data_IF_481443621382
#
_entry.id   IF_481443621382
#
_cell.length_a   1.000
_cell.length_b   1.000
_cell.length_c   1.000
_cell.angle_alpha   90.00
_cell.angle_beta   90.00
_cell.angle_gamma   90.00
#
_symmetry.space_group_name_H-M   'P 1'
#
loop_
_entity.id
_entity.type
_entity.pdbx_description
1 polymer ?
#
# COMPACT_ATOMS: atom_id res chain seq x y z
N UNK A 1 2.02 7.70 -30.31
CA UNK A 1 2.39 7.54 -29.06
C UNK A 1 3.33 9.48 -28.84
N UNK A 2 2.68 10.33 -29.08
CA UNK A 2 3.26 11.88 -28.77
C UNK A 2 1.86 12.72 -28.26
N UNK A 3 1.22 12.24 -28.24
CA UNK A 3 -0.12 12.93 -27.33
C UNK A 3 0.26 13.08 -26.39
N UNK A 4 0.88 12.78 -25.70
CA UNK A 4 1.15 12.90 -23.95
C UNK A 4 2.85 13.15 -23.48
N UNK A 5 3.29 13.63 -22.81
CA UNK A 5 4.34 14.29 -22.22
C UNK A 5 4.58 13.56 -20.70
N UNK A 6 5.48 13.04 -20.83
CA UNK A 6 5.73 12.31 -19.36
C UNK A 6 6.62 12.98 -18.85
N UNK A 7 6.68 13.58 -17.39
CA UNK A 7 7.64 14.33 -16.81
C UNK A 7 7.75 13.36 -15.34
N UNK A 8 8.49 14.06 -14.61
CA UNK A 8 8.51 13.75 -12.99
C UNK A 8 7.98 14.43 -12.06
N UNK A 9 6.94 14.19 -11.31
CA UNK A 9 6.15 15.01 -10.86
C UNK A 9 7.04 15.71 -9.09
N UNK A 10 7.78 14.18 -9.12
CA UNK A 10 8.04 14.18 -7.50
C UNK A 10 6.86 13.79 -6.32
N UNK A 11 6.94 14.15 -4.88
CA UNK A 11 6.02 13.69 -3.81
C UNK A 11 5.59 14.82 -3.24
N UNK A 12 4.50 14.07 -2.49
CA UNK A 12 4.44 15.55 -1.70
C UNK A 12 3.60 16.47 -2.31
N UNK A 13 4.18 18.00 -1.64
CA UNK A 13 4.09 19.58 -1.85
C UNK A 13 4.46 19.30 -3.26
N UNK A 14 5.24 18.71 -3.94
CA UNK A 14 5.83 18.93 -5.27
C UNK A 14 5.00 18.57 -6.48
N UNK A 15 4.12 17.93 -6.56
CA UNK A 15 3.14 17.42 -7.44
C UNK A 15 1.80 18.42 -7.52
N UNK A 16 1.49 18.81 -5.93
CA UNK A 16 0.29 19.79 -5.56
C UNK A 16 1.13 21.00 -6.48
N UNK A 17 1.89 21.85 -6.56
CA UNK A 17 2.18 23.04 -6.96
C UNK A 17 2.47 22.83 -8.52
N UNK A 18 3.13 21.66 -9.17
CA UNK A 18 2.96 21.45 -10.82
C UNK A 18 1.70 21.46 -11.16
N UNK A 19 0.72 20.68 -10.55
CA UNK A 19 -1.16 20.98 -11.06
C UNK A 19 -1.32 22.25 -10.56
N UNK A 20 -1.45 23.54 -10.04
CA UNK A 20 -1.18 24.49 -10.13
C UNK A 20 -1.23 25.46 -10.71
N UNK A 21 0.25 25.37 -10.78
CA UNK A 21 0.52 26.40 -12.04
C UNK A 21 0.54 25.46 -13.41
N UNK A 22 -0.31 24.82 -13.76
CA UNK A 22 -0.44 23.86 -14.66
C UNK A 22 0.39 23.61 -15.78
N UNK A 23 1.78 23.49 -15.09
CA UNK A 23 2.27 22.23 -15.80
C UNK A 23 2.53 20.52 -15.50
N UNK A 24 1.50 20.29 -15.41
CA UNK A 24 0.78 19.13 -15.64
C UNK A 24 -0.46 19.26 -15.36
N UNK A 25 -1.07 18.20 -16.01
CA UNK A 25 -2.42 18.10 -16.39
C UNK A 25 -3.23 16.98 -15.82
N UNK A 26 -1.89 15.92 -15.27
CA UNK A 26 -2.40 14.36 -15.02
C UNK A 26 -1.34 13.82 -13.97
N UNK A 27 -1.39 12.70 -13.13
CA UNK A 27 -0.61 12.18 -12.08
C UNK A 27 -1.54 11.18 -12.12
N UNK A 28 -0.31 10.18 -12.53
CA UNK A 28 -0.22 8.63 -11.88
C UNK A 28 0.98 8.57 -11.09
N UNK A 29 0.12 8.33 -9.71
CA UNK A 29 0.75 8.17 -8.84
C UNK A 29 -0.15 7.18 -7.84
N UNK A 30 0.14 6.36 -6.68
CA UNK A 30 -0.43 6.30 -5.70
C UNK A 30 -1.27 6.71 -4.75
N UNK A 31 -2.37 6.30 -3.87
CA UNK A 31 -3.74 7.00 -3.23
C UNK A 31 -3.26 7.22 -1.97
N UNK A 32 -1.95 7.56 -1.01
CA UNK A 32 -1.07 8.10 -0.27
C UNK A 32 -0.24 9.69 -1.01
N UNK A 33 -0.01 9.54 -2.53
CA UNK A 33 -0.03 10.63 -2.63
C UNK A 33 -1.17 11.57 -3.00
N UNK A 34 -1.86 10.96 -3.40
CA UNK A 34 -3.29 11.80 -4.22
C UNK A 34 -3.47 12.84 -2.58
N UNK A 35 -3.63 11.71 -1.22
CA UNK A 35 -4.40 12.30 -0.54
C UNK A 35 -3.11 13.52 0.06
N UNK A 36 -1.77 13.43 0.05
CA UNK A 36 -0.75 14.73 0.49
C UNK A 36 -1.26 15.48 -0.34
N UNK A 37 -1.43 15.10 -1.89
CA UNK A 37 -1.64 16.48 -2.64
C UNK A 37 -3.32 17.01 -2.22
N UNK A 38 -4.00 16.48 -1.76
CA UNK A 38 -5.62 17.05 -1.04
C UNK A 38 -5.00 17.92 0.43
N UNK A 39 -4.05 17.12 1.08
CA UNK A 39 -4.09 17.88 2.27
C UNK A 39 -3.05 19.71 1.89
N UNK A 40 -2.42 19.27 1.07
CA UNK A 40 -1.72 20.66 0.26
C UNK A 40 -2.90 21.55 -0.38
N UNK A 41 -4.47 21.34 -0.59
CA UNK A 41 -5.36 22.06 -0.97
C UNK A 41 -5.60 22.08 -2.51
N UNK A 42 -5.33 20.81 -3.05
CA UNK A 42 -5.39 20.57 -4.49
C UNK A 42 -6.53 19.28 -4.50
N UNK A 43 -7.60 19.41 -5.36
CA UNK A 43 -8.52 18.87 -5.02
C UNK A 43 -8.49 17.39 -6.63
N UNK A 44 -8.35 16.77 -6.52
CA UNK A 44 -8.15 15.47 -7.81
C UNK A 44 -9.23 15.29 -7.62
N UNK A 45 -9.24 14.77 -9.34
CA UNK A 45 -10.48 13.63 -9.84
C UNK A 45 -10.39 12.24 -10.15
N UNK A 46 -10.41 11.23 -9.44
CA UNK A 46 -9.73 10.42 -9.62
C UNK A 46 -10.45 9.54 -11.30
N UNK A 47 -9.38 9.11 -12.10
CA UNK A 47 -9.89 8.71 -13.37
C UNK A 47 -10.31 6.87 -13.41
N UNK A 48 -11.38 6.71 -14.27
CA UNK A 48 -11.77 4.97 -13.79
C UNK A 48 -10.51 4.29 -13.78
N UNK A 49 -10.38 3.32 -12.87
CA UNK A 49 -9.51 2.35 -13.04
C UNK A 49 -9.37 1.47 -12.96
N UNK A 50 -11.20 0.69 -13.19
CA UNK A 50 -11.52 -0.48 -13.40
C UNK A 50 -10.78 -1.61 -14.04
N UNK A 51 -9.98 -0.86 -15.06
CA UNK A 51 -9.27 -2.34 -15.54
C UNK A 51 -8.22 -2.37 -14.89
N UNK A 52 -7.27 -1.74 -14.16
CA UNK A 52 -5.93 -2.28 -13.58
C UNK A 52 -6.38 -2.33 -12.25
N UNK A 53 -7.65 -2.27 -11.17
CA UNK A 53 -7.29 -2.03 -10.18
C UNK A 53 -7.32 -3.44 -9.24
N UNK A 54 -7.67 -4.50 -9.87
CA UNK A 54 -7.22 -5.53 -9.06
C UNK A 54 -5.60 -6.37 -9.31
N UNK A 55 -4.89 -5.24 -10.18
CA UNK A 55 -3.57 -5.93 -10.35
C UNK A 55 -2.56 -6.01 -9.14
N UNK A 56 -1.66 -6.34 -8.97
CA UNK A 56 -0.82 -6.32 -7.47
C UNK A 56 -0.21 -5.28 -7.75
N UNK A 57 0.07 -4.81 -6.78
CA UNK A 57 1.06 -3.67 -6.39
C UNK A 57 2.41 -4.29 -5.68
N UNK A 58 2.67 -3.97 -4.20
CA UNK A 58 3.16 -4.24 -3.55
C UNK A 58 3.57 -5.19 -2.68
N UNK A 59 4.33 -6.23 -2.33
CA UNK A 59 4.29 -7.34 -2.55
C UNK A 59 5.85 -7.82 -1.30
N UNK A 60 5.89 -9.20 -0.44
CA UNK A 60 6.88 -9.40 -0.13
C UNK A 60 7.75 -10.29 -1.09
N UNK A 61 8.98 -10.16 -1.26
CA UNK A 61 9.95 -10.78 -2.40
C UNK A 61 11.06 -11.29 -1.07
N UNK A 62 11.40 -12.69 -1.66
CA UNK A 62 12.37 -13.11 -1.03
C UNK A 62 12.96 -14.44 -2.02
N UNK A 63 14.38 -14.73 -2.20
CA UNK A 63 14.74 -15.98 -2.81
C UNK A 63 14.10 -16.83 -2.72
N UNK A 64 14.11 -17.81 -3.31
CA UNK A 64 13.78 -19.15 -3.57
C UNK A 64 14.04 -19.79 -1.91
N UNK A 65 15.85 -20.12 -2.24
CA UNK A 65 16.77 -20.16 -0.44
C UNK A 65 16.26 -19.82 0.21
N UNK A 66 16.04 -18.91 0.08
CA UNK A 66 15.42 -17.77 1.61
C UNK A 66 14.07 -18.62 2.19
N UNK A 67 13.09 -18.46 1.26
CA UNK A 67 12.05 -19.20 1.55
C UNK A 67 11.66 -20.49 2.00
N UNK A 68 12.56 -21.85 2.11
CA UNK A 68 12.84 -22.57 1.55
C UNK A 68 13.96 -22.95 3.33
N UNK A 69 14.76 -22.03 3.56
CA UNK A 69 15.96 -21.87 4.59
C UNK A 69 15.55 -21.56 5.89
N UNK A 70 15.09 -20.22 5.73
CA UNK A 70 14.26 -19.29 6.66
C UNK A 70 12.61 -18.79 6.60
N UNK A 71 12.05 -19.99 6.52
CA UNK A 71 10.55 -20.24 6.49
C UNK A 71 10.21 -19.52 7.84
N UNK A 72 10.88 -20.06 9.35
CA UNK A 72 10.50 -19.49 10.94
C UNK A 72 10.32 -18.21 10.42
N UNK A 73 11.23 -17.76 10.36
CA UNK A 73 11.63 -16.06 10.14
C UNK A 73 10.52 -15.45 9.05
N UNK A 74 10.94 -15.30 8.06
CA UNK A 74 10.10 -15.30 7.40
C UNK A 74 8.42 -15.08 7.53
N UNK A 75 8.12 -16.41 8.31
CA UNK A 75 6.32 -15.74 9.05
C UNK A 75 6.12 -15.38 9.81
N UNK A 76 7.48 -15.16 10.80
CA UNK A 76 7.05 -14.59 11.81
C UNK A 76 6.95 -13.13 11.18
N UNK A 77 8.02 -12.66 10.68
CA UNK A 77 7.60 -11.27 10.09
C UNK A 77 6.62 -10.82 9.10
N UNK A 78 5.91 -11.64 8.17
CA UNK A 78 4.75 -11.29 7.33
C UNK A 78 3.58 -11.38 8.34
N UNK A 79 3.71 -12.36 9.18
CA UNK A 79 2.42 -12.13 10.36
C UNK A 79 2.48 -11.03 11.12
N UNK A 80 3.75 -10.49 11.85
CA UNK A 80 3.81 -9.23 12.49
C UNK A 80 3.61 -7.91 11.42
N UNK A 81 3.20 -8.20 10.12
CA UNK A 81 3.33 -7.19 9.34
C UNK A 81 1.69 -7.35 9.56
N UNK A 82 1.12 -8.60 9.11
CA UNK A 82 -0.24 -8.82 8.89
C UNK A 82 -1.07 -8.33 10.22
N UNK A 83 -0.73 -8.66 11.38
CA UNK A 83 -1.38 -8.04 12.56
C UNK A 83 -0.93 -6.06 12.77
N UNK A 84 -0.17 -5.87 12.40
CA UNK A 84 0.24 -4.34 12.09
C UNK A 84 -0.46 -3.41 11.25
N UNK A 85 -1.03 -4.52 10.25
CA UNK A 85 -2.27 -4.06 9.04
C UNK A 85 -3.51 -4.31 10.01
N UNK A 86 -3.53 -5.24 10.70
CA UNK A 86 -4.89 -5.13 11.37
C UNK A 86 -5.18 -3.89 12.59
N UNK A 87 -4.28 -3.86 13.22
CA UNK A 87 -4.33 -2.88 13.99
C UNK A 87 -4.40 -1.47 13.45
N UNK A 88 -3.65 -0.74 11.97
CA UNK A 88 -3.61 0.22 12.05
C UNK A 88 -4.99 0.38 11.12
N UNK A 89 -5.65 -0.58 10.41
CA UNK A 89 -6.96 -0.13 10.25
C UNK A 89 -8.14 -0.45 11.10
N UNK A 90 -7.77 -0.82 12.50
CA UNK A 90 -8.99 -0.54 13.71
C UNK A 90 -8.82 0.98 14.35
N UNK A 91 -7.18 1.40 14.41
CA UNK A 91 -7.46 2.60 14.57
C UNK A 91 -6.29 3.56 14.46
N UNK A 92 -6.71 3.93 12.77
CA UNK A 92 -5.50 4.66 12.12
C UNK A 92 -5.02 5.98 13.00
N UNK A 93 -5.15 6.38 13.86
CA UNK A 93 -4.76 7.62 14.84
C UNK A 93 -3.80 6.64 16.06
N UNK A 94 -4.25 5.69 16.32
CA UNK A 94 -3.16 5.44 17.34
C UNK A 94 -1.83 4.33 16.63
N UNK A 95 -1.94 4.16 15.37
CA UNK A 95 -1.19 3.59 14.36
C UNK A 95 -0.44 5.30 13.75
N UNK A 96 -0.49 6.18 14.07
CA UNK A 96 0.11 7.31 13.34
C UNK A 96 0.96 7.52 14.38
N UNK A 97 0.51 8.08 15.72
CA UNK A 97 1.13 8.23 16.97
C UNK A 97 1.61 7.48 17.46
N UNK A 98 2.17 6.34 17.40
CA UNK A 98 3.26 5.10 16.87
C UNK A 98 3.93 5.19 16.03
N UNK A 99 3.98 5.49 15.11
CA UNK A 99 4.67 5.78 13.93
C UNK A 99 5.62 6.98 14.58
N UNK A 100 4.72 7.46 14.96
CA UNK A 100 5.93 8.87 15.74
C UNK A 100 6.06 9.15 16.92
N UNK A 101 5.85 8.27 18.03
CA UNK A 101 7.25 7.75 19.11
C UNK A 101 8.46 7.08 18.24
N UNK A 102 8.07 6.09 17.35
CA UNK A 102 8.98 5.26 17.09
C UNK A 102 10.02 6.16 16.06
N UNK A 103 10.06 6.52 15.31
CA UNK A 103 10.14 7.35 14.15
C UNK A 103 9.92 8.90 14.29
N UNK A 104 10.11 9.76 15.11
CA UNK A 104 9.51 11.14 15.05
C UNK A 104 9.90 12.03 14.11
N UNK A 105 11.02 11.82 13.30
CA UNK A 105 11.45 12.54 11.92
C UNK A 105 10.43 12.24 10.75
N UNK A 106 9.48 11.45 11.07
CA UNK A 106 8.05 11.49 9.93
C UNK A 106 7.19 12.36 9.85
N UNK A 107 6.60 12.68 11.71
CA UNK A 107 5.98 14.50 12.27
C UNK A 107 6.39 15.06 11.28
N UNK A 108 5.24 15.33 10.32
CA UNK A 108 5.58 17.17 9.46
C UNK A 108 5.87 18.35 10.89
N UNK A 109 7.59 18.84 10.49
CA UNK A 109 7.44 20.16 10.96
C UNK A 109 6.72 21.19 10.76
N UNK A 110 6.58 22.32 11.80
CA UNK A 110 6.17 23.65 11.36
C UNK A 110 4.14 23.48 11.79
N UNK A 111 4.14 22.28 12.07
CA UNK A 111 2.54 21.88 12.79
C UNK A 111 2.33 21.66 13.87
N UNK A 112 1.15 22.06 14.45
CA UNK A 112 0.85 21.36 15.66
C UNK A 112 0.71 20.01 15.52
N UNK A 113 0.83 18.96 16.77
CA UNK A 113 0.68 17.37 16.61
C UNK A 113 -0.77 17.36 16.41
N UNK A 114 -1.72 17.92 16.74
CA UNK A 114 -3.05 17.56 16.25
C UNK A 114 -3.13 17.60 15.20
N UNK A 115 -3.03 18.49 14.57
CA UNK A 115 -2.65 18.77 12.95
C UNK A 115 -2.00 18.04 11.96
N UNK A 116 -0.72 18.04 12.42
CA UNK A 116 0.32 16.18 11.99
C UNK A 116 -1.14 15.12 11.90
N UNK A 117 -0.95 14.49 13.25
CA UNK A 117 -1.91 13.71 13.29
C UNK A 117 -3.08 13.62 12.02
N UNK A 118 -3.96 14.39 11.92
CA UNK A 118 -5.07 14.56 11.72
C UNK A 118 -4.97 14.45 9.91
N UNK A 119 -3.89 14.90 9.18
CA UNK A 119 -3.28 14.97 8.19
C UNK A 119 -2.65 13.42 7.64
N UNK A 120 -1.85 12.90 8.41
CA UNK A 120 -1.13 11.63 7.98
C UNK A 120 -2.78 10.60 8.36
N UNK A 121 -3.43 10.70 9.43
CA UNK A 121 -4.68 9.70 9.40
C UNK A 121 -5.50 9.91 8.03
N UNK A 122 -5.49 11.54 7.62
CA UNK A 122 -6.20 11.38 5.83
C UNK A 122 -5.30 10.71 5.20
N UNK A 123 -4.19 10.80 4.74
CA UNK A 123 -3.66 9.90 3.94
C UNK A 123 -3.36 8.52 3.98
N UNK A 124 -3.46 8.33 5.59
CA UNK A 124 -3.77 6.36 5.74
C UNK A 124 -5.13 6.21 5.20
N UNK A 125 -5.98 6.89 5.62
CA UNK A 125 -7.63 6.86 4.96
C UNK A 125 -8.04 6.41 3.41
N UNK A 126 -6.50 7.30 2.74
CA UNK A 126 -6.62 6.88 1.04
C UNK A 126 -6.18 5.34 0.75
N UNK A 127 -5.08 4.79 1.69
CA UNK A 127 -4.44 3.95 2.00
C UNK A 127 -5.31 2.21 2.40
N UNK A 128 -5.96 2.62 3.49
CA UNK A 128 -7.04 1.56 4.60
C UNK A 128 -8.10 0.69 2.96
N UNK A 129 -8.43 1.33 2.28
CA UNK A 129 -9.17 0.48 1.23
C UNK A 129 -8.69 -0.93 0.43
N UNK A 130 -6.86 -0.39 0.30
CA UNK A 130 -5.90 -1.38 -0.36
C UNK A 130 -5.51 -2.07 0.63
N UNK A 131 -5.39 -1.89 2.05
CA UNK A 131 -5.18 -2.69 3.00
C UNK A 131 -6.47 -3.88 2.99
N UNK A 132 -7.03 -3.84 2.72
CA UNK A 132 -8.24 -4.85 2.92
C UNK A 132 -7.75 -5.92 1.73
N UNK A 133 -8.49 -7.23 2.59
CA UNK A 133 -8.21 -8.51 1.20
C UNK A 133 -9.23 -8.54 0.21
N UNK A 134 -10.71 -7.65 0.50
CA UNK A 134 -11.26 -8.10 -0.88
C UNK A 134 -11.47 -7.57 -2.17
N UNK A 135 -10.43 -6.44 -1.97
CA UNK A 135 -10.16 -6.07 -3.12
C UNK A 135 -9.09 -6.94 -4.08
N UNK A 136 -8.44 -7.48 -3.25
CA UNK A 136 -7.20 -8.27 -3.73
C UNK A 136 -8.02 -10.00 -4.42
N UNK A 137 -9.43 -9.83 -3.86
CA UNK A 137 -9.79 -11.23 -4.15
C UNK A 137 -9.42 -12.26 -3.45
N UNK A 138 -8.80 -12.11 -2.25
CA UNK A 138 -8.54 -13.42 -1.06
C UNK A 138 -8.74 -13.22 0.36
N UNK A 139 -8.17 -14.53 0.69
CA UNK A 139 -9.36 -14.53 2.61
C UNK A 139 -8.42 -14.29 3.41
N UNK A 140 -7.12 -14.47 2.86
CA UNK A 140 -5.76 -14.61 4.10
C UNK A 140 -4.61 -13.54 3.82
N UNK A 141 -4.78 -12.64 4.94
CA UNK A 141 -2.88 -11.59 4.93
C UNK A 141 -1.69 -12.75 4.08
N UNK A 142 -1.77 -11.75 3.10
CA UNK A 142 -0.26 -11.75 2.40
C UNK A 142 -0.65 -12.39 1.50
N UNK A 143 -1.60 -13.06 1.31
CA UNK A 143 -1.91 -14.25 0.00
C UNK A 143 -2.17 -13.35 -1.43
N UNK A 144 -1.47 -14.04 -2.46
CA UNK A 144 -1.20 -13.44 -3.69
C UNK A 144 -2.11 -14.22 -4.63
N UNK A 145 -3.31 -13.41 -4.93
CA UNK A 145 -4.22 -14.19 -6.11
C UNK A 145 -3.09 -14.88 -7.65
N UNK A 146 -3.07 -15.83 -7.93
CA UNK A 146 -2.85 -16.03 -9.03
C UNK A 146 -2.81 -15.90 -9.57
N UNK A 147 -3.88 -15.43 -10.51
CA UNK A 147 -5.03 -15.69 -11.65
C UNK A 147 -4.94 -13.83 -11.54
N UNK A 148 -5.28 -12.87 -10.45
CA UNK A 148 -4.89 -11.89 -10.90
C UNK A 148 -3.40 -11.22 -11.00
N UNK A 149 -2.32 -12.10 -10.86
CA UNK A 149 -1.06 -11.66 -10.97
C UNK A 149 -0.77 -12.55 -12.66
N UNK A 150 -1.44 -13.24 -13.27
CA UNK A 150 -1.18 -13.84 -14.26
C UNK A 150 -2.40 -13.00 -15.50
N UNK A 151 -2.96 -12.28 -15.11
CA UNK A 151 -4.08 -10.97 -16.04
C UNK A 151 -3.53 -10.15 -15.93
N UNK A 152 -2.23 -9.73 -15.08
CA UNK A 152 -1.49 -8.34 -15.02
C UNK A 152 -0.14 -8.90 -15.69
N UNK A 153 0.82 -10.06 -15.87
CA UNK A 153 1.46 -10.42 -16.54
C UNK A 153 1.54 -10.21 -18.19
N UNK A 154 0.17 -10.78 -18.81
CA UNK A 154 -0.46 -10.86 -20.17
C UNK A 154 -0.89 -9.51 -20.19
N UNK A 155 -1.19 -8.31 -19.53
CA UNK A 155 -1.40 -7.06 -19.28
C UNK A 155 0.21 -6.69 -19.83
N UNK A 156 0.62 -6.70 -19.01
CA UNK A 156 2.51 -6.24 -19.34
C UNK A 156 3.01 -6.84 -20.74
N UNK A 157 2.91 -7.89 -20.72
CA UNK A 157 3.03 -8.63 -22.08
C UNK A 157 2.63 -8.06 -23.28
N UNK A 158 0.77 -7.81 -23.26
CA UNK A 158 0.58 -6.93 -24.27
C UNK A 158 1.28 -5.64 -24.76
N UNK A 159 1.68 -5.19 -23.64
CA UNK A 159 1.97 -3.63 -24.24
C UNK A 159 3.02 -3.46 -24.24
N UNK A 160 3.87 -4.59 -24.22
CA UNK A 160 5.66 -4.80 -24.73
C UNK A 160 6.39 -4.57 -23.37
N UNK A 161 6.17 -4.12 -22.30
CA UNK A 161 6.84 -4.11 -21.45
C UNK A 161 7.29 -5.43 -20.73
N UNK A 162 6.79 -6.35 -20.55
CA UNK A 162 7.43 -8.03 -21.37
C UNK A 162 8.08 -8.24 -22.62
N UNK A 163 9.12 -8.88 -22.47
CA UNK A 163 9.42 -9.43 -23.90
C UNK A 163 8.98 -10.98 -24.26
N UNK A 164 8.61 -11.30 -23.05
CA UNK A 164 8.59 -12.79 -23.79
C UNK A 164 7.08 -13.27 -22.54
N UNK A 165 6.58 -14.51 -22.33
CA UNK A 165 5.54 -14.95 -21.36
C UNK A 165 6.05 -15.40 -20.31
N UNK A 166 5.65 -15.04 -19.04
CA UNK A 166 5.87 -15.07 -17.66
C UNK A 166 5.18 -16.08 -17.21
N UNK A 167 5.24 -17.17 -16.16
CA UNK A 167 3.99 -17.87 -15.62
C UNK A 167 4.34 -17.44 -14.19
N UNK A 168 2.92 -16.99 -13.70
CA UNK A 168 2.38 -16.65 -12.30
C UNK A 168 3.45 -17.60 -11.46
N UNK A 169 3.19 -18.68 -11.61
CA UNK A 169 3.84 -19.53 -10.51
C UNK A 169 4.90 -19.83 -10.09
N UNK A 170 5.80 -18.94 -11.52
CA UNK A 170 7.11 -18.94 -10.85
C UNK A 170 7.52 -17.45 -10.36
N UNK A 171 6.88 -16.76 -10.17
CA UNK A 171 6.81 -15.61 -9.43
C UNK A 171 6.15 -15.02 -8.16
N UNK A 172 5.87 -16.63 -7.54
CA UNK A 172 5.17 -16.40 -6.11
C UNK A 172 4.84 -17.79 -5.60
N UNK A 173 5.15 -17.61 -4.06
CA UNK A 173 4.31 -18.98 -3.56
C UNK A 173 3.48 -18.71 -2.57
N UNK A 174 2.37 -19.15 -2.03
CA UNK A 174 1.68 -18.98 -0.80
C UNK A 174 1.46 -19.87 0.30
N UNK A 175 2.64 -20.99 0.15
CA UNK A 175 2.72 -22.36 1.04
C UNK A 175 3.20 -21.68 2.62
N UNK A 176 3.30 -20.11 2.67
CA UNK A 176 3.21 -19.91 4.07
C UNK A 176 2.48 -19.40 4.56
N UNK A 177 1.67 -18.88 3.64
CA UNK A 177 0.42 -18.10 4.26
C UNK A 177 -0.78 -18.47 5.33
N UNK A 178 -0.86 -20.30 5.13
CA UNK A 178 -1.33 -20.88 6.17
C UNK A 178 -0.69 -20.89 7.82
N UNK A 179 0.44 -20.58 7.83
CA UNK A 179 0.92 -20.36 8.88
C UNK A 179 1.00 -18.85 9.25
N UNK A 180 1.77 -17.49 8.33
CA UNK A 180 1.14 -16.65 8.52
C UNK A 180 -0.22 -16.45 9.38
N UNK A 181 -1.06 -17.18 8.74
CA UNK A 181 -2.16 -16.64 9.43
C UNK A 181 -2.97 -17.16 10.60
N UNK A 182 -1.92 -18.03 10.82
CA UNK A 182 -2.00 -18.38 12.75
C UNK A 182 -2.37 -17.48 13.84
N UNK A 183 -3.13 -16.36 13.76
CA UNK A 183 -3.58 -15.16 14.74
C UNK A 183 -4.74 -15.02 14.46
N UNK A 184 -5.32 -14.20 15.83
CA UNK A 184 -6.74 -13.93 15.94
C UNK A 184 -6.89 -12.56 15.69
N UNK A 185 -7.29 -12.36 14.47
CA UNK A 185 -7.09 -10.87 13.89
C UNK A 185 -8.40 -10.16 14.67
N UNK A 186 -9.26 -10.57 14.97
CA UNK A 186 -10.46 -10.06 16.06
C UNK A 186 -9.82 -9.56 16.98
N UNK A 187 -9.27 -10.33 17.99
CA UNK A 187 -8.44 -9.82 18.93
C UNK A 187 -7.37 -8.96 18.56
N UNK A 188 -6.57 -8.44 18.05
CA UNK A 188 -5.69 -7.80 17.92
C UNK A 188 -6.74 -6.36 17.39
N UNK A 189 -7.94 -6.36 16.36
CA UNK A 189 -8.57 -5.08 16.22
C UNK A 189 -9.63 -4.75 17.08
N UNK A 190 -9.32 -5.49 18.46
CA UNK A 190 -10.10 -5.07 19.66
C UNK A 190 -8.90 -4.49 20.17
N UNK A 191 -7.94 -5.60 20.35
CA UNK A 191 -6.57 -4.34 21.81
C UNK A 191 -6.20 -2.96 20.78
N UNK A 192 -6.37 -3.06 19.35
CA UNK A 192 -6.11 -1.62 18.54
C UNK A 192 -7.09 -0.42 19.32
N UNK A 193 -8.51 -0.71 18.93
CA UNK A 193 -9.66 0.08 19.55
C UNK A 193 -9.73 0.57 20.58
N UNK A 194 -8.93 -0.47 22.01
CA UNK A 194 -8.63 0.00 23.51
C UNK A 194 -7.75 0.73 23.55
N UNK A 195 -6.94 0.71 22.54
CA UNK A 195 -5.40 1.16 22.75
C UNK A 195 -5.31 2.20 23.04
N UNK A 196 -4.14 2.96 24.11
CA UNK A 196 -4.32 4.12 24.76
C UNK A 196 -2.51 4.05 24.87
N UNK A 197 -2.48 5.39 24.21
CA UNK A 197 -1.36 6.04 24.00
C UNK A 197 -0.19 6.35 25.68
N UNK A 198 0.95 5.74 26.00
CA UNK A 198 1.48 6.21 27.15
C UNK A 198 1.89 6.96 27.61
#
# INVERSE_FOLDING_TARGET
DTDINLVVAGEGAQPAALLRSKQIDVLSQFDTQYALIENAGVKLRILDKRPIERFPSNGFIALEETIQTRARELIGFARACAKGTVFTMANPEAAVRVLYDVFPFTRATGKDETTAVREDVHVLGGRIPQLKLEPAGVRRWGETNEAHLREYMDFLLKWGVLKQRVEAGDLMTNELIGEINRFDADAIAKTAREYRLR
#
